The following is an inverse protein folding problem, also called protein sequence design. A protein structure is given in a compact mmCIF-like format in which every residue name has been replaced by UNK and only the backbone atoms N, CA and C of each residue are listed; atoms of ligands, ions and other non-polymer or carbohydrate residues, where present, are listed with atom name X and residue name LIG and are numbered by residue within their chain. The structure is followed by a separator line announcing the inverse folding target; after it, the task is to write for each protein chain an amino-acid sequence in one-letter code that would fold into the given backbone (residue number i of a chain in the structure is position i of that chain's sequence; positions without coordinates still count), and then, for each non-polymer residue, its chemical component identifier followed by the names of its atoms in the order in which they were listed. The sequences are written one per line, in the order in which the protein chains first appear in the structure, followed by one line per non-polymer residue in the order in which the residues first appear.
data_IF_122596818257
#
_entry.id   IF_122596818257
#
_cell.length_a   1.000
_cell.length_b   1.000
_cell.length_c   1.000
_cell.angle_alpha   90.00
_cell.angle_beta   90.00
_cell.angle_gamma   90.00
#
_symmetry.space_group_name_H-M   'P 1'
#
loop_
_entity.id
_entity.type
_entity.pdbx_description
1 polymer ?
#
# COMPACT_ATOMS: atom_id res chain seq x y z
N UNK A 1 13.75 -43.17 -11.49
CA UNK A 1 13.99 -42.40 -10.91
C UNK A 1 13.99 -40.86 -12.11
N UNK A 2 12.91 -40.11 -11.91
CA UNK A 2 13.56 -38.53 -12.02
C UNK A 2 12.21 -37.72 -11.89
N UNK A 3 12.75 -36.85 -10.99
CA UNK A 3 12.14 -36.16 -9.88
C UNK A 3 10.92 -34.79 -11.24
N UNK A 4 9.52 -34.83 -10.34
CA UNK A 4 8.80 -33.42 -10.84
C UNK A 4 9.43 -32.45 -10.22
N UNK A 5 9.99 -31.13 -11.24
CA UNK A 5 9.99 -30.45 -10.74
C UNK A 5 9.15 -29.64 -10.16
N UNK A 6 9.47 -28.65 -9.00
CA UNK A 6 8.24 -28.49 -8.10
C UNK A 6 8.54 -27.03 -8.57
N UNK A 7 8.74 -25.61 -9.32
CA UNK A 7 9.16 -24.34 -9.66
C UNK A 7 7.79 -24.60 -11.07
N UNK A 8 7.42 -25.20 -11.56
CA UNK A 8 6.07 -25.33 -12.24
C UNK A 8 4.93 -24.44 -11.76
N UNK A 9 4.60 -23.71 -11.03
CA UNK A 9 3.37 -22.75 -11.05
C UNK A 9 3.39 -21.85 -12.24
N UNK A 10 2.45 -22.65 -13.72
CA UNK A 10 1.93 -22.38 -14.58
C UNK A 10 1.01 -21.13 -14.28
N UNK A 11 1.49 -19.70 -13.82
CA UNK A 11 0.68 -18.58 -14.13
C UNK A 11 -0.46 -18.50 -15.72
N UNK A 12 -1.29 -18.31 -15.61
CA UNK A 12 -1.79 -18.33 -17.24
C UNK A 12 -1.49 -16.76 -17.48
N UNK A 13 -0.73 -16.30 -18.54
CA UNK A 13 -0.32 -14.88 -19.09
C UNK A 13 -0.44 -13.46 -18.13
N UNK A 14 0.50 -13.12 -18.12
CA UNK A 14 0.93 -12.09 -17.00
C UNK A 14 0.76 -10.35 -17.60
N UNK A 15 -0.09 -11.00 -19.23
CA UNK A 15 -0.22 -9.28 -19.68
C UNK A 15 -1.69 -8.87 -18.98
N UNK A 16 -2.60 -9.70 -18.92
CA UNK A 16 -4.08 -9.29 -18.98
C UNK A 16 -4.42 -9.07 -17.48
N UNK A 17 -3.52 -9.56 -16.52
CA UNK A 17 -4.05 -9.53 -14.93
C UNK A 17 -3.46 -7.98 -14.27
N UNK A 18 -2.05 -7.47 -14.74
CA UNK A 18 -1.76 -6.04 -14.92
C UNK A 18 -2.53 -4.80 -15.03
N UNK A 19 -3.38 -5.62 -16.60
CA UNK A 19 -4.08 -4.78 -16.97
C UNK A 19 -5.63 -4.58 -16.41
N UNK A 20 -6.15 -6.02 -15.89
CA UNK A 20 -6.96 -5.70 -14.85
C UNK A 20 -6.85 -4.91 -13.37
N UNK A 21 -5.66 -5.04 -13.30
CA UNK A 21 -5.01 -4.68 -11.61
C UNK A 21 -5.09 -2.97 -11.89
N UNK A 22 -5.10 -2.59 -13.30
CA UNK A 22 -5.01 -1.27 -12.97
C UNK A 22 -6.38 -0.29 -12.99
N UNK A 23 -7.76 -1.24 -12.45
CA UNK A 23 -8.84 -0.47 -12.52
C UNK A 23 -9.50 -0.90 -11.58
N UNK A 24 -9.27 -1.33 -10.09
CA UNK A 24 -10.02 -1.53 -9.06
C UNK A 24 -9.30 -1.55 -7.84
N UNK A 25 -8.79 -0.03 -7.52
CA UNK A 25 -9.08 0.48 -5.94
C UNK A 25 -10.16 0.96 -5.34
N UNK A 26 -11.11 0.39 -4.96
CA UNK A 26 -12.85 1.20 -4.94
C UNK A 26 -13.34 0.77 -3.24
N UNK A 27 -14.57 0.93 -2.99
CA UNK A 27 -15.19 1.50 -1.90
C UNK A 27 -15.36 0.01 -1.22
N UNK A 28 -15.31 -1.13 -2.08
CA UNK A 28 -16.27 -2.41 -1.74
C UNK A 28 -14.09 -2.63 -1.26
N UNK A 29 -13.53 -2.83 -1.79
CA UNK A 29 -12.12 -3.19 -1.36
C UNK A 29 -12.02 -2.55 0.06
N UNK A 30 -12.04 -1.74 -0.05
CA UNK A 30 -11.61 -0.54 1.23
C UNK A 30 -12.54 -1.42 2.63
N UNK A 31 -13.52 -1.54 2.10
CA UNK A 31 -14.62 -2.56 3.29
C UNK A 31 -14.44 -3.97 3.84
N UNK A 32 -13.39 -4.67 2.52
CA UNK A 32 -12.70 -5.96 3.13
C UNK A 32 -12.13 -5.76 3.92
N UNK A 33 -11.04 -4.56 3.39
CA UNK A 33 -9.73 -4.78 3.98
C UNK A 33 -9.99 -4.71 6.16
N UNK A 34 -11.01 -3.25 6.12
CA UNK A 34 -11.51 -3.02 7.50
C UNK A 34 -12.10 -3.92 8.50
N UNK A 35 -13.26 -4.49 7.23
CA UNK A 35 -13.80 -5.62 7.97
C UNK A 35 -12.74 -6.79 7.85
N UNK A 36 -12.17 -6.95 7.83
CA UNK A 36 -11.15 -8.37 8.30
C UNK A 36 -10.04 -7.62 9.64
N UNK A 37 -9.38 -6.15 9.60
CA UNK A 37 -9.04 -5.53 10.72
C UNK A 37 -9.99 -5.49 11.96
N UNK A 38 -11.33 -5.69 11.64
CA UNK A 38 -12.26 -5.46 12.98
C UNK A 38 -12.44 -6.70 13.20
N UNK A 39 -12.90 -7.63 12.48
CA UNK A 39 -13.37 -8.71 12.96
C UNK A 39 -11.68 -9.96 13.58
N UNK A 40 -10.73 -9.75 13.04
CA UNK A 40 -9.59 -10.75 13.78
C UNK A 40 -9.32 -9.92 14.63
N UNK A 41 -9.06 -8.73 14.67
CA UNK A 41 -8.22 -7.77 15.94
C UNK A 41 -8.60 -8.20 17.23
N UNK A 42 -9.97 -8.86 17.39
CA UNK A 42 -10.32 -8.67 19.03
C UNK A 42 -10.21 -10.13 18.93
N UNK A 43 -9.56 -11.04 18.46
CA UNK A 43 -9.39 -12.64 19.04
C UNK A 43 -8.55 -12.97 20.04
N UNK A 44 -9.16 -13.86 21.09
CA UNK A 44 -8.98 -14.33 22.83
C UNK A 44 -7.29 -15.01 22.27
N UNK A 45 -6.24 -14.36 23.10
CA UNK A 45 -4.93 -15.17 22.80
C UNK A 45 -4.94 -15.95 24.00
N UNK A 46 -5.41 -15.72 25.04
CA UNK A 46 -5.17 -16.90 25.87
C UNK A 46 -6.55 -18.22 26.01
N UNK A 47 -5.45 -18.96 26.48
CA UNK A 47 -6.56 -20.42 26.14
C UNK A 47 -8.16 -20.19 26.96
N UNK A 48 -8.34 -19.71 28.50
CA UNK A 48 -9.54 -19.64 28.56
C UNK A 48 -10.16 -18.84 28.33
N UNK A 49 -9.68 -17.59 27.81
CA UNK A 49 -10.69 -16.43 27.27
C UNK A 49 -10.99 -17.00 26.09
N UNK A 50 -10.60 -17.72 25.03
CA UNK A 50 -10.91 -18.48 23.93
C UNK A 50 -11.83 -19.32 24.30
N UNK A 51 -11.98 -20.23 25.00
CA UNK A 51 -13.30 -21.06 25.51
C UNK A 51 -14.34 -20.52 26.33
N UNK A 52 -13.63 -19.53 26.87
CA UNK A 52 -15.40 -18.81 27.51
C UNK A 52 -16.08 -17.88 25.96
N UNK A 53 -14.95 -17.28 25.60
CA UNK A 53 -15.71 -16.49 24.33
C UNK A 53 -16.73 -17.76 23.56
N UNK A 54 -16.26 -18.78 23.29
CA UNK A 54 -16.72 -19.15 21.82
C UNK A 54 -17.24 -20.81 22.64
N UNK A 55 -17.89 -20.19 23.83
CA UNK A 55 -18.78 -21.47 25.19
C UNK A 55 -18.12 -22.86 24.67
N UNK A 56 -16.60 -23.12 24.75
CA UNK A 56 -15.96 -24.50 24.84
C UNK A 56 -15.84 -25.14 26.17
N UNK A 57 -17.64 -26.04 26.57
CA UNK A 57 -17.14 -26.44 27.29
C UNK A 57 -17.54 -28.11 27.90
N UNK A 58 -17.24 -28.65 26.90
CA UNK A 58 -17.03 -30.30 26.46
C UNK A 58 -15.52 -30.05 26.71
N UNK A 59 -14.85 -31.47 27.75
CA UNK A 59 -13.60 -31.89 27.26
C UNK A 59 -13.02 -32.34 26.15
N UNK A 60 -13.63 -33.04 25.19
CA UNK A 60 -13.34 -33.70 24.17
C UNK A 60 -12.99 -32.16 23.15
N UNK A 61 -13.42 -31.35 23.35
CA UNK A 61 -13.25 -30.13 22.58
C UNK A 61 -12.60 -29.12 23.04
N UNK A 62 -11.77 -29.01 24.35
CA UNK A 62 -11.25 -28.56 25.09
C UNK A 62 -9.67 -29.39 24.71
N UNK A 63 -9.94 -30.26 24.16
CA UNK A 63 -8.49 -31.67 23.95
C UNK A 63 -8.48 -31.62 22.42
N UNK A 64 -9.05 -31.36 21.64
CA UNK A 64 -9.29 -31.60 20.26
C UNK A 64 -7.98 -30.84 19.41
N UNK A 65 -7.14 -31.50 18.54
CA UNK A 65 -5.76 -30.86 18.55
C UNK A 65 -6.22 -29.48 17.58
N UNK A 66 -6.85 -29.84 16.48
CA UNK A 66 -7.61 -28.97 15.21
C UNK A 66 -7.83 -27.92 15.96
N UNK A 67 -8.83 -27.57 17.02
CA UNK A 67 -9.26 -26.65 18.03
C UNK A 67 -8.07 -26.33 18.92
N UNK A 68 -6.87 -26.55 18.93
CA UNK A 68 -5.67 -25.82 19.48
C UNK A 68 -5.37 -24.88 18.43
N UNK A 69 -4.99 -25.67 17.33
CA UNK A 69 -4.33 -25.00 16.53
C UNK A 69 -4.79 -23.85 15.61
N UNK A 70 -6.59 -23.92 15.17
CA UNK A 70 -7.30 -22.83 15.23
C UNK A 70 -6.95 -21.39 16.27
N UNK A 71 -7.19 -22.21 17.49
CA UNK A 71 -6.92 -21.29 18.91
C UNK A 71 -5.97 -20.42 17.96
N UNK A 72 -4.47 -20.92 17.94
CA UNK A 72 -2.99 -20.56 17.98
C UNK A 72 -3.13 -19.88 16.43
N UNK A 73 -3.63 -19.61 15.45
CA UNK A 73 -3.56 -19.18 14.47
C UNK A 73 -4.52 -17.99 14.53
N UNK A 74 -5.90 -17.92 15.08
CA UNK A 74 -6.95 -16.99 15.54
C UNK A 74 -5.68 -15.84 16.26
N UNK A 75 -5.20 -16.26 17.29
CA UNK A 75 -4.24 -15.84 18.26
C UNK A 75 -3.46 -14.54 17.49
N UNK A 76 -2.15 -15.49 16.49
CA UNK A 76 -1.33 -14.68 15.40
C UNK A 76 -2.49 -13.43 14.46
N UNK A 77 -3.17 -14.16 14.09
CA UNK A 77 -3.77 -13.39 13.20
C UNK A 77 -3.88 -11.83 14.13
N UNK A 78 -4.74 -12.22 15.01
CA UNK A 78 -5.25 -10.44 15.89
C UNK A 78 -3.62 -10.29 16.14
N UNK A 79 -3.03 -10.88 16.63
CA UNK A 79 -1.54 -9.99 17.04
C UNK A 79 -0.86 -9.06 15.34
N UNK A 80 -1.07 -10.02 13.96
CA UNK A 80 -0.78 -9.28 12.88
C UNK A 80 -1.94 -7.79 12.88
N UNK A 81 -3.09 -8.32 12.94
CA UNK A 81 -4.02 -7.19 12.75
C UNK A 81 -3.53 -5.88 13.77
N UNK A 82 -3.58 -6.17 14.67
CA UNK A 82 -3.12 -5.19 15.99
C UNK A 82 -1.87 -4.46 15.46
N UNK A 83 -0.74 -5.16 14.91
CA UNK A 83 0.49 -4.34 14.81
C UNK A 83 0.10 -3.41 13.42
N UNK A 84 -0.61 -3.88 12.38
CA UNK A 84 -0.41 -3.28 11.11
C UNK A 84 -1.47 -1.84 11.79
N UNK A 85 -2.20 -2.07 12.67
CA UNK A 85 -3.36 -0.99 12.98
C UNK A 85 -2.47 -0.02 13.94
N UNK A 86 -1.60 -0.24 14.68
CA UNK A 86 -0.56 0.78 15.43
C UNK A 86 0.68 1.21 15.03
N UNK A 87 0.71 0.60 13.78
CA UNK A 87 1.91 1.06 12.47
C UNK A 87 1.23 2.05 11.91
N UNK A 88 -0.22 2.41 11.73
CA UNK A 88 -0.82 3.36 11.07
C UNK A 88 -0.55 3.69 9.63
N UNK A 89 -0.29 2.72 9.09
CA UNK A 89 0.01 2.67 7.40
C UNK A 89 -1.27 3.33 7.00
N UNK A 90 -2.45 3.38 7.51
CA UNK A 90 -3.19 3.65 6.36
C UNK A 90 -3.31 5.68 6.80
N UNK A 91 -3.50 5.76 7.55
CA UNK A 91 -3.14 7.27 8.05
C UNK A 91 -1.75 7.96 7.65
N UNK A 92 -0.93 7.06 7.83
CA UNK A 92 0.52 7.77 6.97
C UNK A 92 0.34 8.23 5.21
N UNK A 93 -0.59 7.02 4.77
CA UNK A 93 -0.39 6.94 3.52
C UNK A 93 -1.23 8.01 3.30
N UNK A 94 -2.72 8.58 3.98
CA UNK A 94 -3.46 9.60 3.28
C UNK A 94 -2.62 11.16 3.76
N UNK A 95 -1.65 11.03 4.31
CA UNK A 95 -0.58 12.38 4.61
C UNK A 95 0.72 12.36 3.52
N UNK A 96 0.78 11.35 3.06
CA UNK A 96 1.93 11.42 2.01
C UNK A 96 1.51 11.52 0.69
N UNK A 97 0.31 10.37 0.14
CA UNK A 97 -0.21 10.94 -0.68
C UNK A 97 -0.55 12.35 -0.97
N UNK A 98 -1.55 12.92 -0.13
CA UNK A 98 -2.16 14.18 -0.54
C UNK A 98 -0.81 15.20 -0.75
N UNK A 99 0.21 14.87 -0.01
CA UNK A 99 1.29 15.82 -0.03
C UNK A 99 1.56 15.82 -1.23
N UNK A 100 2.11 14.53 -2.11
CA UNK A 100 2.13 14.11 -3.26
C UNK A 100 1.63 14.91 -4.32
N UNK A 101 0.01 14.53 -4.54
CA UNK A 101 -0.84 14.91 -5.02
C UNK A 101 -0.89 16.90 -5.08
N UNK A 102 -0.66 17.18 -3.85
CA UNK A 102 -0.46 18.71 -3.97
C UNK A 102 0.71 19.34 -4.72
N UNK A 103 2.00 18.50 -4.54
CA UNK A 103 3.42 18.74 -5.21
C UNK A 103 3.11 18.98 -6.86
N UNK A 104 2.41 17.55 -7.34
CA UNK A 104 1.78 17.49 -8.69
C UNK A 104 0.91 18.27 -9.29
N UNK A 105 -0.22 19.00 -8.51
CA UNK A 105 -1.34 20.04 -8.78
C UNK A 105 -0.45 21.02 -9.13
N UNK A 106 0.65 21.50 -7.96
CA UNK A 106 1.07 23.09 -8.13
C UNK A 106 1.66 23.31 -9.21
N UNK A 107 2.69 21.80 -9.62
CA UNK A 107 3.34 21.88 -10.89
C UNK A 107 2.04 22.08 -12.46
N UNK A 108 0.96 21.14 -12.33
CA UNK A 108 0.14 21.55 -13.34
C UNK A 108 -0.48 22.95 -13.54
N UNK A 109 -0.49 23.62 -12.37
CA UNK A 109 -1.19 24.66 -12.52
C UNK A 109 -0.72 25.76 -13.22
N UNK A 110 0.81 25.31 -13.54
CA UNK A 110 2.14 25.87 -13.89
C UNK A 110 1.67 27.25 -15.72
N UNK A 111 0.34 26.96 -16.09
CA UNK A 111 -0.59 27.58 -17.02
C UNK A 111 -1.48 29.45 -16.81
N UNK A 112 -1.58 29.16 -15.39
CA UNK A 112 -2.37 29.77 -14.34
C UNK A 112 -2.32 30.62 -13.84
N UNK A 113 -0.94 30.81 -13.18
CA UNK A 113 -0.63 31.52 -11.98
C UNK A 113 0.94 31.66 -12.27
N UNK A 114 1.11 33.18 -12.15
CA UNK A 114 2.62 33.32 -12.59
C UNK A 114 3.50 33.12 -11.72
N UNK A 115 3.17 32.85 -10.20
CA UNK A 115 4.48 32.45 -8.50
C UNK A 115 4.23 30.99 -7.90
N UNK A 116 3.70 30.26 -8.98
CA UNK A 116 4.01 28.42 -8.37
C UNK A 116 5.37 28.33 -9.38
N UNK A 117 5.63 27.02 -8.00
CA UNK A 117 7.13 26.17 -8.34
C UNK A 117 7.61 25.78 -9.74
N UNK A 118 7.28 25.28 -10.71
CA UNK A 118 6.77 25.38 -12.12
C UNK A 118 7.38 26.54 -12.76
N UNK A 119 6.45 27.98 -12.73
CA UNK A 119 6.83 28.89 -13.24
C UNK A 119 7.69 29.78 -12.76
N UNK A 120 7.91 29.71 -11.71
CA UNK A 120 9.47 30.12 -10.84
C UNK A 120 10.42 29.72 -11.63
N UNK A 121 10.75 28.22 -11.96
CA UNK A 121 11.82 27.60 -12.61
C UNK A 121 11.83 27.61 -13.78
N UNK A 122 10.52 28.12 -14.57
CA UNK A 122 10.73 28.59 -15.86
C UNK A 122 11.37 29.71 -16.07
N UNK A 123 10.96 30.56 -15.46
CA UNK A 123 11.35 32.13 -15.22
C UNK A 123 12.84 32.59 -14.95
N UNK A 124 13.21 31.28 -13.51
CA UNK A 124 14.73 31.49 -13.74
C UNK A 124 15.76 30.87 -14.80
N UNK A 125 14.87 29.40 -15.69
CA UNK A 125 15.71 29.21 -16.50
C UNK A 125 15.67 30.24 -17.91
N UNK A 126 14.88 30.86 -18.39
CA UNK A 126 14.58 32.14 -19.32
C UNK A 126 15.23 33.26 -19.15
N UNK A 127 15.50 33.84 -17.76
CA UNK A 127 16.26 34.63 -17.63
C UNK A 127 17.69 34.46 -17.45
N UNK A 128 18.22 33.32 -16.99
CA UNK A 128 19.86 32.35 -17.06
C UNK A 128 19.87 32.45 -18.53
N UNK A 129 19.24 32.45 -19.15
CA UNK A 129 19.34 31.92 -20.94
C UNK A 129 20.02 33.88 -21.41
N UNK A 130 19.04 34.60 -20.91
CA UNK A 130 19.17 36.08 -21.48
C UNK A 130 20.47 36.77 -20.98
N UNK A 131 20.86 36.20 -19.44
CA UNK A 131 21.64 36.77 -18.74
C UNK A 131 22.84 36.87 -19.24
N UNK A 132 23.10 35.56 -19.42
CA UNK A 132 24.06 34.74 -20.30
C UNK A 132 24.36 35.42 -21.87
N UNK A 133 23.40 35.51 -22.96
CA UNK A 133 23.89 36.21 -23.74
C UNK A 133 24.48 37.39 -23.85
N UNK A 134 24.32 38.48 -22.57
CA UNK A 134 24.39 39.13 -22.50
C UNK A 134 25.89 39.77 -21.52
N UNK A 135 26.01 38.52 -20.99
CA UNK A 135 27.58 38.34 -20.45
C UNK A 135 27.75 39.08 -19.30
N UNK A 136 26.70 38.92 -18.03
CA UNK A 136 26.77 40.05 -16.92
C UNK A 136 27.35 38.51 -15.89
N UNK A 137 28.41 38.83 -15.71
CA UNK A 137 28.99 37.83 -14.47
C UNK A 137 28.37 37.35 -13.08
N UNK A 138 28.08 38.34 -12.75
CA UNK A 138 27.96 38.75 -11.33
C UNK A 138 25.69 38.28 -11.30
N UNK A 139 25.08 38.26 -12.28
CA UNK A 139 23.97 38.37 -12.80
C UNK A 139 23.75 36.86 -12.75
N UNK A 140 24.75 36.02 -13.15
CA UNK A 140 24.65 34.89 -13.80
C UNK A 140 25.07 33.86 -12.66
N UNK A 141 25.43 34.76 -12.01
CA UNK A 141 25.82 33.90 -10.34
C UNK A 141 24.74 33.73 -9.59
N UNK A 142 24.32 34.76 -10.02
CA UNK A 142 22.84 34.77 -8.88
C UNK A 142 21.67 33.94 -9.69
N UNK A 143 21.55 33.89 -11.03
CA UNK A 143 20.62 32.72 -11.44
C UNK A 143 20.69 31.51 -10.75
N UNK A 144 21.99 31.47 -11.12
CA UNK A 144 22.65 29.79 -10.88
C UNK A 144 22.13 29.47 -9.06
N UNK A 145 22.33 30.65 -8.59
CA UNK A 145 21.91 30.48 -7.05
C UNK A 145 20.34 30.02 -6.77
N UNK A 146 19.54 30.80 -7.49
CA UNK A 146 18.49 30.62 -7.07
C UNK A 146 17.66 29.26 -8.14
N UNK A 147 18.43 29.31 -9.19
CA UNK A 147 18.17 27.66 -9.31
C UNK A 147 18.35 26.54 -8.14
N UNK A 148 19.98 26.36 -7.90
CA UNK A 148 20.29 25.56 -6.54
C UNK A 148 19.28 25.55 -5.35
N UNK A 149 18.94 26.66 -5.01
CA UNK A 149 17.82 26.49 -3.98
C UNK A 149 16.57 25.97 -4.10
N UNK A 150 15.99 26.52 -5.40
CA UNK A 150 14.14 25.83 -6.26
C UNK A 150 15.02 23.97 -6.22
N UNK A 151 16.74 24.26 -6.90
CA UNK A 151 16.52 22.30 -7.24
C UNK A 151 16.33 21.47 -5.68
N UNK A 152 17.54 22.65 -4.68
CA UNK A 152 17.60 21.20 -3.61
C UNK A 152 16.02 21.25 -2.52
N UNK A 153 15.64 22.33 -2.74
CA UNK A 153 14.07 22.58 -2.40
C UNK A 153 13.17 21.15 -2.85
N UNK A 154 12.89 21.14 -4.20
CA UNK A 154 12.37 19.74 -4.72
C UNK A 154 13.00 18.70 -4.96
N UNK A 155 13.90 18.65 -5.04
CA UNK A 155 15.03 16.90 -4.76
C UNK A 155 15.01 16.40 -3.43
N UNK A 156 14.83 17.45 -2.20
CA UNK A 156 14.28 16.97 -1.09
C UNK A 156 13.13 16.46 -0.14
N UNK A 157 12.07 16.97 -1.47
CA UNK A 157 10.92 17.04 -1.10
C UNK A 157 10.81 15.52 -1.96
N UNK A 158 11.00 15.07 -3.10
CA UNK A 158 11.21 13.73 -4.06
C UNK A 158 11.58 12.65 -3.14
N UNK A 159 13.07 12.95 -2.75
CA UNK A 159 13.44 12.36 -1.97
C UNK A 159 12.51 11.42 -0.29
N UNK A 160 12.06 12.23 0.19
CA UNK A 160 11.03 12.59 0.91
C UNK A 160 9.92 11.17 0.55
N UNK A 161 9.29 11.66 -0.76
CA UNK A 161 8.26 10.91 -1.15
C UNK A 161 8.79 9.79 -1.37
N UNK A 162 9.91 8.96 -2.42
CA UNK A 162 10.36 8.18 -2.85
C UNK A 162 10.31 7.26 -1.43
N UNK A 163 11.34 7.77 -0.17
CA UNK A 163 11.31 6.78 0.79
C UNK A 163 9.83 6.63 1.57
N UNK A 164 9.34 7.36 1.85
CA UNK A 164 8.40 7.59 2.70
C UNK A 164 7.29 6.02 1.80
N UNK A 165 7.27 6.79 0.72
CA UNK A 165 6.22 5.42 -0.50
C UNK A 165 6.81 4.16 -0.22
N UNK A 166 8.33 3.80 -0.49
CA UNK A 166 8.95 3.05 0.18
C UNK A 166 9.01 1.43 1.35
N UNK A 167 8.53 2.70 2.76
CA UNK A 167 8.60 2.75 3.80
C UNK A 167 6.69 2.10 3.94
N UNK A 168 6.21 2.43 3.02
CA UNK A 168 4.78 2.30 3.68
C UNK A 168 4.50 0.87 2.37
N UNK A 169 5.07 0.77 1.26
CA UNK A 169 5.25 -0.51 0.45
C UNK A 169 6.10 -1.69 1.12
N UNK A 170 6.69 -1.85 1.98
CA UNK A 170 7.74 -2.47 2.71
C UNK A 170 6.60 -2.88 3.81
N UNK A 171 5.53 -1.94 4.79
CA UNK A 171 4.74 -2.22 6.15
C UNK A 171 3.56 -3.08 5.40
N UNK A 172 3.00 -2.29 4.27
CA UNK A 172 1.43 -3.29 3.82
C UNK A 172 2.44 -4.27 2.70
N UNK A 173 3.23 -4.94 2.12
CA UNK A 173 3.89 -5.88 2.20
C UNK A 173 4.38 -6.91 2.96
N UNK A 174 4.73 -6.93 3.80
CA UNK A 174 4.85 -7.82 4.85
C UNK A 174 3.62 -8.09 5.57
N UNK A 175 2.96 -7.09 5.99
CA UNK A 175 1.17 -7.74 6.57
C UNK A 175 0.90 -8.49 5.12
N UNK A 176 0.94 -8.40 4.27
CA UNK A 176 0.20 -8.96 3.28
C UNK A 176 0.83 -10.84 3.05
N UNK A 177 2.26 -10.91 3.48
CA UNK A 177 3.05 -11.76 3.68
C UNK A 177 2.59 -12.73 4.60
N UNK A 178 2.36 -11.96 5.81
CA UNK A 178 2.11 -12.74 7.01
C UNK A 178 0.49 -13.07 7.06
N UNK A 179 -0.61 -12.34 6.27
CA UNK A 179 -1.89 -12.95 5.96
C UNK A 179 -1.65 -13.88 4.96
N UNK A 180 -0.84 -14.01 3.74
CA UNK A 180 -0.85 -15.39 3.18
C UNK A 180 -0.81 -16.26 3.92
N UNK A 181 0.17 -16.39 4.82
CA UNK A 181 1.00 -17.01 5.82
C UNK A 181 -0.40 -17.36 6.71
N UNK A 182 -0.25 -16.68 7.05
CA UNK A 182 -1.99 -16.96 8.38
C UNK A 182 -2.94 -17.91 7.46
N UNK A 183 -3.28 -17.33 6.31
CA UNK A 183 -4.20 -18.21 5.33
C UNK A 183 -4.09 -19.65 4.98
N UNK A 184 -3.40 -19.84 3.62
CA UNK A 184 -2.50 -20.63 3.15
C UNK A 184 -1.92 -21.97 3.51
N UNK A 185 -0.88 -21.45 4.60
CA UNK A 185 0.03 -22.22 5.40
C UNK A 185 -1.15 -22.63 6.70
N UNK A 186 -1.30 -21.92 6.88
CA UNK A 186 -1.57 -22.37 8.69
C UNK A 186 -3.07 -22.61 9.29
N UNK A 187 -4.25 -21.73 8.51
CA UNK A 187 -5.81 -21.93 9.12
C UNK A 187 -6.59 -22.33 8.22
N UNK A 188 -6.19 -22.40 6.58
CA UNK A 188 -6.73 -23.14 5.79
C UNK A 188 -7.31 -24.50 5.83
N UNK A 189 -5.72 -25.59 5.87
CA UNK A 189 -5.45 -26.88 6.30
C UNK A 189 -6.26 -27.27 7.86
N UNK A 190 -6.33 -26.52 8.63
CA UNK A 190 -6.92 -26.97 10.07
C UNK A 190 -8.35 -27.04 9.76
N UNK A 191 -9.17 -26.29 9.37
CA UNK A 191 -10.42 -25.73 8.95
C UNK A 191 -11.13 -26.92 8.03
N UNK A 192 -10.01 -27.19 6.68
CA UNK A 192 -10.45 -28.33 5.80
C UNK A 192 -10.29 -29.67 7.12
N UNK A 193 -9.46 -29.75 7.56
CA UNK A 193 -9.27 -31.79 8.29
C UNK A 193 -10.61 -30.93 9.50
N UNK A 194 -11.15 -29.95 9.79
CA UNK A 194 -12.37 -29.87 11.04
C UNK A 194 -13.12 -30.34 9.80
N UNK A 195 -13.35 -29.33 8.88
CA UNK A 195 -14.40 -29.86 8.31
C UNK A 195 -14.37 -31.58 7.50
N UNK A 196 -13.65 -32.20 7.14
CA UNK A 196 -13.66 -33.40 6.92
C UNK A 196 -13.87 -34.14 7.70
N UNK A 197 -13.43 -34.32 9.56
CA UNK A 197 -14.00 -34.65 10.39
C UNK A 197 -15.51 -34.50 10.60
N UNK A 198 -15.89 -33.54 10.00
CA UNK A 198 -17.61 -33.22 10.61
C UNK A 198 -18.32 -33.98 9.46
N UNK A 199 -17.48 -33.83 8.17
CA UNK A 199 -18.68 -33.73 7.00
C UNK A 199 -19.47 -35.52 7.18
N UNK A 200 -19.10 -36.52 7.75
CA UNK A 200 -19.53 -37.78 7.86
C UNK A 200 -20.84 -38.01 9.43
N UNK A 201 -21.03 -36.68 9.89
CA UNK A 201 -21.76 -36.86 11.32
C UNK A 201 -22.87 -35.45 11.83
N UNK A 202 -24.04 -35.35 11.00
CA UNK A 202 -24.85 -34.10 11.36
C UNK A 202 -24.51 -34.38 13.26
N UNK A 203 -24.84 -35.55 13.90
CA UNK A 203 -24.56 -35.46 15.38
C UNK A 203 -23.71 -34.47 16.13
N UNK A 204 -22.07 -34.74 15.25
CA UNK A 204 -21.52 -34.39 16.25
C UNK A 204 -21.08 -32.90 15.29
N UNK A 205 -21.47 -31.91 14.45
CA UNK A 205 -21.22 -30.77 13.99
C UNK A 205 -22.85 -30.15 14.96
N UNK A 206 -23.67 -30.74 15.64
CA UNK A 206 -24.70 -30.29 16.37
C UNK A 206 -24.19 -29.72 18.39
N UNK A 207 -23.12 -30.34 17.83
CA UNK A 207 -22.32 -30.52 19.30
C UNK A 207 -20.81 -29.19 19.29
N UNK A 208 -20.87 -29.01 18.24
CA UNK A 208 -19.76 -28.35 17.82
C UNK A 208 -19.68 -26.76 18.36
N UNK A 209 -18.87 -25.95 18.75
CA UNK A 209 -18.78 -24.89 19.31
C UNK A 209 -19.48 -23.95 18.17
N UNK A 210 -20.66 -23.38 17.97
CA UNK A 210 -21.77 -22.79 17.18
C UNK A 210 -21.21 -21.33 16.45
N UNK A 211 -20.67 -20.86 17.78
CA UNK A 211 -19.90 -19.45 17.80
C UNK A 211 -18.93 -18.94 17.04
N UNK A 212 -18.01 -20.48 17.42
CA UNK A 212 -16.48 -20.61 16.63
C UNK A 212 -16.56 -21.09 15.51
N UNK A 213 -17.74 -22.13 14.88
CA UNK A 213 -17.87 -21.97 13.73
C UNK A 213 -18.46 -20.86 12.64
N UNK A 214 -19.09 -20.30 13.09
CA UNK A 214 -19.67 -18.84 12.60
C UNK A 214 -18.69 -17.91 12.70
N UNK A 215 -17.77 -17.92 13.57
CA UNK A 215 -15.89 -16.89 13.45
C UNK A 215 -15.49 -17.59 12.42
N UNK A 216 -14.86 -18.85 12.86
CA UNK A 216 -14.23 -19.57 11.28
C UNK A 216 -14.65 -19.28 9.77
N UNK A 217 -16.28 -19.65 9.60
CA UNK A 217 -16.84 -18.98 8.13
C UNK A 217 -16.63 -18.07 8.20
N UNK A 218 -16.77 -16.98 8.80
CA UNK A 218 -16.21 -15.58 8.42
C UNK A 218 -14.71 -15.14 8.21
N UNK A 219 -14.00 -15.63 8.73
CA UNK A 219 -12.67 -15.89 8.55
C UNK A 219 -12.72 -16.25 6.85
N UNK A 220 -12.36 -17.18 7.03
CA UNK A 220 -12.37 -18.28 5.83
C UNK A 220 -13.22 -17.53 4.32
N UNK A 221 -14.03 -16.56 4.70
CA UNK A 221 -14.64 -16.06 3.56
C UNK A 221 -13.93 -14.75 3.54
N UNK A 222 -13.62 -14.11 4.51
CA UNK A 222 -12.76 -12.72 4.33
C UNK A 222 -11.11 -12.54 3.98
N UNK A 223 -10.77 -13.81 4.66
CA UNK A 223 -9.34 -13.71 4.32
C UNK A 223 -8.44 -13.87 2.83
N UNK A 224 -9.41 -14.71 1.81
CA UNK A 224 -8.96 -14.53 0.95
C UNK A 224 -9.30 -13.38 0.13
N UNK A 225 -10.19 -13.08 0.31
CA UNK A 225 -10.45 -11.59 -0.06
C UNK A 225 -10.30 -10.71 -0.14
N UNK A 226 -9.12 -10.30 1.25
CA UNK A 226 -8.17 -9.17 1.89
C UNK A 226 -6.60 -9.67 0.85
N UNK A 227 -6.32 -11.12 0.82
CA UNK A 227 -5.36 -11.07 0.34
C UNK A 227 -5.06 -10.60 -0.63
N UNK A 228 -6.28 -10.74 -1.57
CA UNK A 228 -6.31 -10.20 -3.07
C UNK A 228 -6.76 -8.41 -3.21
N UNK A 229 -6.73 -7.85 -1.85
CA UNK A 229 -6.65 -6.31 -1.87
C UNK A 229 -5.61 -6.16 -1.70
N UNK A 230 -4.87 -6.53 -0.32
CA UNK A 230 -3.51 -6.37 -0.23
C UNK A 230 -2.28 -6.51 -1.41
N UNK A 231 -2.56 -7.33 -2.49
CA UNK A 231 -1.70 -7.62 -3.92
C UNK A 231 -2.32 -6.33 -4.49
N UNK A 232 -3.18 -5.80 -4.91
CA UNK A 232 -3.78 -5.32 -5.45
C UNK A 232 -2.95 -3.47 -4.90
N UNK A 233 -3.28 -3.67 -3.84
CA UNK A 233 -2.18 -1.92 -2.95
C UNK A 233 -0.85 -2.10 -3.17
N UNK A 234 -0.44 -3.45 -2.95
CA UNK A 234 0.73 -3.69 -2.89
C UNK A 234 1.99 -3.47 -4.57
N UNK A 235 0.77 -3.56 -5.45
CA UNK A 235 1.33 -3.34 -6.81
C UNK A 235 0.92 -2.27 -6.95
N UNK A 236 0.20 -1.28 -6.55
CA UNK A 236 -0.12 0.11 -7.13
C UNK A 236 1.06 0.81 -5.87
N UNK A 237 1.34 0.40 -5.04
CA UNK A 237 2.40 1.07 -4.30
C UNK A 237 4.03 0.32 -4.73
N UNK A 238 4.09 -0.50 -5.63
CA UNK A 238 5.15 -0.78 -6.08
C UNK A 238 5.45 -0.01 -7.47
N UNK A 239 4.18 0.88 -8.40
CA UNK A 239 4.45 1.40 -9.32
C UNK A 239 4.77 2.66 -9.18
N UNK A 240 4.11 2.98 -7.91
CA UNK A 240 4.24 4.52 -7.75
C UNK A 240 5.80 4.65 -6.91
N UNK A 241 6.26 3.75 -6.51
CA UNK A 241 7.85 3.86 -6.05
C UNK A 241 8.68 4.17 -7.17
N UNK A 242 8.48 2.95 -8.37
CA UNK A 242 9.19 3.06 -9.57
C UNK A 242 9.28 4.59 -10.42
N UNK A 243 7.82 5.08 -10.24
CA UNK A 243 7.67 6.65 -10.71
C UNK A 243 8.52 7.55 -10.04
N UNK A 244 8.23 7.31 -8.89
CA UNK A 244 9.40 8.31 -7.74
C UNK A 244 10.74 8.14 -7.83
N UNK A 245 11.34 6.65 -8.24
CA UNK A 245 12.72 6.24 -8.51
C UNK A 245 13.22 7.16 -9.63
N UNK A 246 12.08 6.68 -11.00
CA UNK A 246 12.07 7.44 -11.94
C UNK A 246 12.47 8.80 -12.57
N UNK A 247 11.33 9.83 -11.15
CA UNK A 247 11.53 11.20 -11.46
C UNK A 247 12.92 11.65 -10.43
N UNK A 248 13.09 10.61 -9.51
CA UNK A 248 13.70 11.44 -9.06
C UNK A 248 15.70 11.29 -9.39
N UNK A 249 15.92 10.29 -10.16
CA UNK A 249 16.85 10.22 -11.47
C UNK A 249 16.96 11.36 -12.50
N UNK A 250 15.85 11.74 -12.64
CA UNK A 250 15.64 13.02 -13.84
C UNK A 250 15.63 13.87 -13.48
N UNK A 251 15.58 14.03 -12.04
CA UNK A 251 15.73 15.57 -10.67
C UNK A 251 17.18 15.76 -10.83
N UNK A 252 17.99 14.29 -10.60
CA UNK A 252 19.54 14.33 -10.15
C UNK A 252 19.99 14.84 -11.76
N UNK A 253 19.67 14.40 -12.83
CA UNK A 253 20.02 15.11 -14.33
C UNK A 253 20.06 16.61 -14.37
N UNK A 254 18.83 17.01 -14.00
CA UNK A 254 18.29 18.16 -14.22
C UNK A 254 18.98 19.60 -13.20
N UNK A 255 18.89 18.67 -12.33
CA UNK A 255 20.22 19.22 -11.12
C UNK A 255 21.54 19.78 -11.75
N UNK A 256 22.08 19.06 -12.49
CA UNK A 256 23.73 19.18 -13.44
C UNK A 256 23.82 20.29 -13.98
N UNK A 257 24.73 21.23 -13.73
CA UNK A 257 24.94 22.37 -13.62
C UNK A 257 26.16 22.13 -14.91
N UNK A 258 26.72 21.23 -15.51
CA UNK A 258 27.66 21.24 -16.62
C UNK A 258 26.45 21.13 -17.59
N UNK A 259 25.33 21.32 -17.75
CA UNK A 259 24.64 21.34 -18.92
C UNK A 259 24.31 22.17 -20.26
N UNK A 260 23.94 22.20 -21.07
CA UNK A 260 23.63 23.71 -21.40
C UNK A 260 22.28 23.84 -21.24
N UNK A 261 22.20 25.22 -20.75
CA UNK A 261 19.87 25.45 -20.44
C UNK A 261 19.40 24.97 -21.45
N UNK A 262 19.43 24.87 -22.88
CA UNK A 262 18.66 24.23 -23.53
C UNK A 262 18.21 22.78 -23.35
N UNK A 263 19.12 21.83 -22.14
CA UNK A 263 19.00 20.50 -22.27
C UNK A 263 17.90 21.03 -20.66
N UNK A 264 18.14 21.85 -19.93
CA UNK A 264 17.39 21.83 -18.41
C UNK A 264 16.06 21.83 -18.84
N UNK A 265 15.68 22.55 -20.07
CA UNK A 265 14.26 23.00 -20.38
C UNK A 265 13.98 21.44 -21.14
N UNK A 266 14.48 20.69 -21.21
CA UNK A 266 13.97 19.05 -21.66
C UNK A 266 13.77 18.48 -20.87
N UNK A 267 14.61 18.77 -19.60
CA UNK A 267 14.08 17.47 -18.45
C UNK A 267 13.54 18.49 -17.84
N UNK A 268 13.06 19.57 -17.71
CA UNK A 268 11.59 20.52 -17.06
C UNK A 268 10.49 19.91 -17.88
N UNK A 269 10.42 19.93 -18.79
CA UNK A 269 9.20 19.06 -19.70
C UNK A 269 8.77 17.78 -19.17
N UNK A 270 10.21 17.06 -19.31
CA UNK A 270 10.00 15.17 -19.16
C UNK A 270 9.73 15.29 -17.19
N UNK A 271 10.00 16.16 -16.03
CA UNK A 271 9.88 16.17 -14.94
C UNK A 271 8.30 16.28 -14.58
N UNK A 272 7.72 17.70 -15.29
CA UNK A 272 6.43 17.76 -15.81
C UNK A 272 5.39 16.66 -15.86
N UNK A 273 5.82 16.11 -17.00
CA UNK A 273 5.59 14.87 -17.63
C UNK A 273 5.35 13.60 -16.63
N UNK A 274 6.65 13.35 -15.82
CA UNK A 274 6.47 12.37 -14.90
C UNK A 274 5.40 12.68 -13.51
N UNK A 275 5.23 13.88 -13.20
CA UNK A 275 4.72 14.43 -11.87
C UNK A 275 3.15 14.34 -13.07
N UNK A 276 2.71 14.55 -13.87
CA UNK A 276 1.63 14.68 -14.32
C UNK A 276 1.01 13.34 -14.17
N UNK A 277 1.61 11.61 -14.45
CA UNK A 277 1.71 10.68 -14.33
C UNK A 277 1.62 10.26 -12.79
N UNK A 278 2.29 10.96 -11.89
CA UNK A 278 2.55 10.43 -10.79
C UNK A 278 1.09 10.77 -9.75
N UNK A 279 0.86 12.16 -10.31
CA UNK A 279 -0.39 12.65 -9.85
C UNK A 279 -1.80 11.78 -10.33
N UNK A 280 -1.39 11.07 -10.90
CA UNK A 280 -2.58 10.11 -11.71
C UNK A 280 -3.12 8.83 -10.46
N UNK A 281 -1.76 7.90 -11.03
CA UNK A 281 -1.86 6.82 -9.59
C UNK A 281 -1.93 7.09 -8.17
N UNK A 282 -1.11 8.15 -7.79
CA UNK A 282 -0.96 8.79 -6.38
C UNK A 282 -2.84 9.31 -5.92
N UNK A 283 -3.49 9.47 -7.04
CA UNK A 283 -4.94 10.09 -6.79
C UNK A 283 -5.92 8.97 -6.79
N UNK A 284 -5.69 7.81 -7.42
CA UNK A 284 -6.01 6.52 -7.20
C UNK A 284 -5.93 5.26 -5.91
N UNK A 285 -4.84 5.47 -5.82
CA UNK A 285 -4.22 4.88 -3.99
C UNK A 285 -5.07 6.04 -3.00
N UNK A 286 -4.87 7.67 -3.39
CA UNK A 286 -5.46 8.34 -2.08
C UNK A 286 -6.77 7.81 -2.32
N UNK A 287 -7.77 7.56 -3.33
CA UNK A 287 -8.94 7.39 -3.28
C UNK A 287 -9.20 6.15 -1.91
N UNK A 288 -9.10 5.33 -2.46
CA UNK A 288 -8.87 4.72 -1.62
C UNK A 288 -9.02 4.13 -0.20
N UNK A 289 -7.31 4.89 -0.06
CA UNK A 289 -7.17 5.10 1.63
C UNK A 289 -7.61 6.07 2.07
N UNK A 290 -8.32 6.77 1.93
CA UNK A 290 -9.37 8.16 2.18
C UNK A 290 -10.64 7.47 2.55
N UNK A 291 -11.57 6.20 1.68
CA UNK A 291 -12.19 5.76 1.78
C UNK A 291 -11.98 4.46 3.31
N UNK A 292 -11.18 4.37 3.35
CA UNK A 292 -10.49 3.10 4.29
C UNK A 292 -10.31 3.97 5.45
N UNK A 293 -9.99 5.05 5.53
CA UNK A 293 -10.13 6.33 6.53
C UNK A 293 -11.33 6.65 7.32
N UNK A 294 -12.04 7.18 6.75
CA UNK A 294 -13.75 7.49 6.92
C UNK A 294 -14.32 6.59 7.21
N UNK A 295 -14.42 5.28 6.51
CA UNK A 295 -14.88 4.01 6.78
C UNK A 295 -14.22 3.99 8.55
N UNK A 296 -13.53 3.87 8.96
CA UNK A 296 -12.90 3.49 10.53
C UNK A 296 -13.28 4.41 11.11
N UNK A 297 -13.71 5.97 10.77
CA UNK A 297 -13.77 6.79 12.17
C UNK A 297 -14.96 6.84 11.99
N UNK A 298 -15.96 6.52 10.64
CA UNK A 298 -17.80 6.12 10.88
C UNK A 298 -17.85 5.28 12.12
N UNK A 299 -17.04 3.87 11.71
CA UNK A 299 -17.42 2.91 12.69
C UNK A 299 -17.07 2.95 14.19
N UNK A 300 -16.26 4.13 14.70
CA UNK A 300 -15.48 4.53 16.13
C UNK A 300 -16.85 4.90 17.00
N UNK A 301 -17.62 5.92 15.88
CA UNK A 301 -18.85 6.45 16.70
C UNK A 301 -20.16 5.78 16.72
N UNK A 302 -20.11 4.61 16.33
CA UNK A 302 -21.18 3.46 17.16
C UNK A 302 -21.16 3.08 18.03
#
# INVERSE_FOLDING_TARGET
MSFNDPDKIIFPATRNFEQKLQNELNKQQADTLLKYLIVCKDFPVEKNKFEAEYSITNEKWKNEPELSNIRNYLSQISEHCKEFKEQKNIEKSVELFQNIINLCEEFKKGNTNDDNDYNQVVKIIKNWEEDYKQNISDIIQKRQKEFEDWYNKMKNLIEIFEKGTNDIYEQINDFKNLTIEDWEIKLRSSVTKLDEKFADSKKKKKKFPQKLLEVIKEVTTILPETIQVLYIMTSHLKIITNHLEALNKTFIKFGDNRGPISIKKIYLEDIKGRLCNLNELASEYFGFVIVAQQQEKTQKQQ
#
